data_IF_522173124486
#
_entry.id   IF_522173124486
#
_cell.length_a   1.000
_cell.length_b   1.000
_cell.length_c   1.000
_cell.angle_alpha   90.00
_cell.angle_beta   90.00
_cell.angle_gamma   90.00
#
_symmetry.space_group_name_H-M   'P 1'
#
loop_
_entity.id
_entity.type
_entity.pdbx_description
1 polymer ?
#
# COMPACT_ATOMS: atom_id res chain seq x y z
N UNK A 1 -1.48 -64.79 6.34
CA UNK A 1 -1.13 -63.95 6.87
C UNK A 1 -1.12 -62.58 5.89
N UNK A 2 -1.98 -61.39 6.48
CA UNK A 2 -2.53 -60.25 5.90
C UNK A 2 -1.72 -59.11 6.50
N UNK A 3 -1.35 -58.65 5.42
CA UNK A 3 -0.28 -57.40 5.74
C UNK A 3 -1.73 -56.08 5.20
N UNK A 4 -2.18 -55.66 5.90
CA UNK A 4 -3.09 -54.19 6.08
C UNK A 4 -1.56 -53.41 5.37
N UNK A 5 -1.92 -52.58 4.45
CA UNK A 5 -1.49 -51.55 4.10
C UNK A 5 -2.28 -50.68 4.35
N UNK A 6 -1.77 -49.73 4.90
CA UNK A 6 -2.30 -48.03 5.70
C UNK A 6 -1.69 -47.29 4.55
N UNK A 7 -2.48 -46.68 3.49
CA UNK A 7 -2.85 -45.45 2.73
C UNK A 7 -3.27 -44.41 3.57
N UNK A 8 -1.89 -43.57 3.89
CA UNK A 8 -1.71 -42.72 4.72
C UNK A 8 -2.31 -41.35 3.63
N UNK A 9 -3.60 -40.89 3.36
CA UNK A 9 -3.75 -40.14 2.49
C UNK A 9 -3.37 -38.33 3.34
N UNK A 10 -2.05 -37.91 3.18
CA UNK A 10 -2.08 -36.46 3.45
C UNK A 10 -3.20 -35.61 2.41
N UNK A 11 -4.20 -35.15 2.89
CA UNK A 11 -4.97 -33.98 2.79
C UNK A 11 -3.75 -33.27 2.77
N UNK A 12 -3.14 -32.70 1.66
CA UNK A 12 -2.60 -31.29 1.44
C UNK A 12 -4.03 -29.89 1.30
N UNK A 13 -4.23 -30.13 2.65
CA UNK A 13 -5.57 -28.53 2.34
C UNK A 13 -4.53 -27.42 1.61
N UNK A 14 -4.43 -27.60 1.00
CA UNK A 14 -3.90 -26.38 -0.42
C UNK A 14 -4.91 -25.14 0.38
N UNK A 15 -4.99 -24.51 0.99
CA UNK A 15 -5.54 -23.07 1.53
C UNK A 15 -5.75 -21.84 0.35
N UNK A 16 -6.54 -22.15 -0.21
CA UNK A 16 -6.38 -21.18 -1.21
C UNK A 16 -6.07 -19.59 -1.22
N UNK A 17 -5.45 -18.58 -1.35
CA UNK A 17 -5.39 -17.61 -0.69
C UNK A 17 -6.60 -16.97 -0.40
N UNK A 18 -7.20 -16.20 0.27
CA UNK A 18 -8.63 -15.76 0.77
C UNK A 18 -8.90 -15.24 -0.34
N UNK A 19 -10.39 -15.24 -0.84
CA UNK A 19 -11.12 -14.12 -1.79
C UNK A 19 -11.12 -12.86 -1.43
N UNK A 20 -10.20 -11.54 -1.81
CA UNK A 20 -9.76 -10.35 -1.61
C UNK A 20 -11.23 -9.81 -1.22
N UNK A 21 -13.03 -10.24 -1.65
CA UNK A 21 -14.17 -9.69 -1.65
C UNK A 21 -14.75 -10.63 -0.76
N UNK A 22 -13.90 -11.56 0.10
CA UNK A 22 -14.90 -12.26 1.31
C UNK A 22 -15.27 -11.78 2.34
N UNK A 23 -14.07 -10.74 2.50
CA UNK A 23 -13.81 -10.42 4.23
C UNK A 23 -13.97 -8.44 4.00
N UNK A 24 -14.67 -7.79 4.87
CA UNK A 24 -13.99 -6.65 5.04
C UNK A 24 -12.34 -6.15 4.99
N UNK A 25 -11.95 -6.91 6.33
CA UNK A 25 -10.41 -6.96 6.60
C UNK A 25 -9.38 -7.36 4.97
N UNK A 26 -9.51 -8.72 4.54
CA UNK A 26 -9.36 -8.98 3.08
C UNK A 26 -9.13 -7.98 2.33
N UNK A 27 -10.32 -7.08 1.86
CA UNK A 27 -10.75 -6.75 0.66
C UNK A 27 -9.71 -5.08 1.06
N UNK A 28 -9.70 -4.83 2.24
CA UNK A 28 -9.26 -3.60 2.46
C UNK A 28 -7.53 -3.54 2.67
N UNK A 29 -7.02 -5.21 2.99
CA UNK A 29 -5.60 -5.67 3.23
C UNK A 29 -5.49 -5.29 1.92
N UNK A 30 -6.38 -6.19 0.90
CA UNK A 30 -5.92 -6.71 -0.40
C UNK A 30 -5.77 -5.16 -1.59
N UNK A 31 -7.01 -4.43 -1.18
CA UNK A 31 -7.08 -2.59 -1.54
C UNK A 31 -5.27 -2.58 -1.50
N UNK A 32 -4.65 -2.19 -0.31
CA UNK A 32 -3.32 -1.86 0.12
C UNK A 32 -2.28 -2.26 -0.48
N UNK A 33 -2.23 -3.54 -0.52
CA UNK A 33 -1.29 -4.82 -1.08
C UNK A 33 -0.76 -3.96 -2.28
N UNK A 34 -2.40 -3.56 -3.29
CA UNK A 34 -2.19 -3.33 -4.73
C UNK A 34 -1.81 -2.52 -4.79
N UNK A 35 -2.16 -0.96 -3.81
CA UNK A 35 -1.48 0.56 -3.85
C UNK A 35 -0.30 0.63 -3.65
N UNK A 36 0.41 -0.49 -2.67
CA UNK A 36 1.99 -0.62 -2.39
C UNK A 36 2.84 -1.64 -3.14
N UNK A 37 2.22 -2.26 -4.21
CA UNK A 37 2.69 -2.73 -5.23
C UNK A 37 3.20 -1.76 -6.57
N UNK A 38 2.49 -0.68 -6.41
CA UNK A 38 2.30 -0.17 -7.51
C UNK A 38 1.21 -0.36 -8.90
N UNK A 39 0.55 -1.31 -8.17
CA UNK A 39 -0.88 -1.88 -9.31
C UNK A 39 -2.33 -1.23 -9.10
N UNK A 40 -2.14 -0.26 -9.78
CA UNK A 40 -3.73 0.69 -9.43
C UNK A 40 -5.33 -0.21 -10.33
N UNK A 41 -4.38 -0.73 -10.81
CA UNK A 41 -5.61 -1.79 -11.78
C UNK A 41 -6.01 -2.76 -10.58
N UNK A 42 -5.83 -3.61 -10.36
CA UNK A 42 -6.12 -4.26 -8.85
C UNK A 42 -6.52 -3.23 -7.82
N UNK A 43 -6.01 -2.31 -7.24
CA UNK A 43 -6.29 -1.60 -6.51
C UNK A 43 -8.16 -1.02 -6.60
N UNK A 44 -7.85 -0.27 -7.91
CA UNK A 44 -9.17 0.42 -8.38
C UNK A 44 -10.40 -1.24 -8.77
N UNK A 45 -10.22 -2.11 -9.13
CA UNK A 45 -10.96 -3.60 -8.59
C UNK A 45 -11.49 -3.60 -8.03
N UNK A 46 -11.21 -3.07 -6.90
CA UNK A 46 -11.40 -3.41 -5.30
C UNK A 46 -12.02 -2.36 -4.71
N UNK A 47 -12.07 -0.99 -5.35
CA UNK A 47 -13.24 -0.07 -5.16
C UNK A 47 -14.66 -0.06 -5.39
N UNK A 48 -15.61 0.49 -4.69
CA UNK A 48 -16.56 0.44 -5.20
C UNK A 48 -17.38 1.72 -5.56
N UNK A 49 -17.73 1.33 -7.49
CA UNK A 49 -17.94 2.45 -8.31
C UNK A 49 -17.06 3.63 -8.45
N UNK A 50 -15.81 3.02 -8.95
CA UNK A 50 -14.96 4.26 -8.91
C UNK A 50 -15.30 5.50 -9.58
N UNK A 51 -15.18 6.57 -9.09
CA UNK A 51 -15.10 7.72 -9.74
C UNK A 51 -13.72 8.00 -10.89
N UNK A 52 -13.84 8.84 -11.86
CA UNK A 52 -12.65 9.81 -11.84
C UNK A 52 -11.37 10.05 -10.55
N UNK A 53 -12.12 10.49 -10.02
CA UNK A 53 -11.45 11.37 -8.87
C UNK A 53 -10.78 10.03 -7.97
N UNK A 54 -11.53 9.06 -8.00
CA UNK A 54 -10.91 7.80 -7.58
C UNK A 54 -9.73 7.07 -8.24
N UNK A 55 -10.21 6.68 -9.35
CA UNK A 55 -8.82 6.69 -10.65
C UNK A 55 -7.81 7.34 -10.42
N UNK A 56 -7.99 9.01 -10.22
CA UNK A 56 -6.83 9.60 -10.24
C UNK A 56 -6.28 9.22 -8.78
N UNK A 57 -6.58 9.45 -7.84
CA UNK A 57 -6.38 9.39 -5.93
C UNK A 57 -5.15 8.40 -6.24
N UNK A 58 -5.96 6.95 -6.67
CA UNK A 58 -5.63 5.61 -6.57
C UNK A 58 -4.34 5.41 -7.67
N UNK A 59 -4.12 6.01 -8.81
CA UNK A 59 -3.44 5.95 -9.62
C UNK A 59 -1.74 6.50 -8.89
N UNK A 60 -2.43 7.70 -8.40
CA UNK A 60 -1.12 8.33 -7.90
C UNK A 60 -0.66 8.13 -6.94
N UNK A 61 -1.04 7.57 -6.28
CA UNK A 61 -0.73 6.54 -4.55
C UNK A 61 0.07 5.84 -5.12
N UNK A 62 -0.51 4.81 -6.23
CA UNK A 62 0.34 3.62 -6.62
C UNK A 62 1.63 4.15 -6.95
N UNK A 63 1.37 4.73 -8.34
CA UNK A 63 2.94 5.62 -9.00
C UNK A 63 3.94 6.06 -8.23
N UNK A 64 3.05 6.69 -6.45
CA UNK A 64 4.18 7.31 -5.49
C UNK A 64 4.97 6.04 -4.88
N UNK A 65 4.12 5.11 -4.64
CA UNK A 65 4.00 3.84 -4.00
C UNK A 65 5.71 3.25 -4.81
N UNK A 66 5.28 2.69 -5.87
CA UNK A 66 6.41 1.80 -7.11
C UNK A 66 7.43 2.93 -7.01
N UNK A 67 7.16 4.62 -7.34
CA UNK A 67 8.78 5.34 -7.48
C UNK A 67 9.82 4.78 -5.88
N UNK A 68 9.54 4.91 -4.73
CA UNK A 68 9.70 4.80 -3.24
C UNK A 68 10.54 3.20 -3.18
N UNK A 69 9.45 2.32 -3.91
CA UNK A 69 9.94 0.62 -3.78
C UNK A 69 10.87 0.89 -5.18
N UNK A 70 11.20 1.31 -5.89
CA UNK A 70 12.28 1.35 -7.54
C UNK A 70 13.72 1.93 -6.48
N UNK A 71 13.33 3.10 -5.68
CA UNK A 71 14.26 3.68 -4.79
C UNK A 71 15.23 2.77 -3.86
N UNK A 72 14.57 2.36 -3.10
CA UNK A 72 14.94 1.16 -2.06
C UNK A 72 15.84 0.17 -3.03
N UNK A 73 15.03 -0.91 -4.23
CA UNK A 73 15.40 -1.63 -4.77
C UNK A 73 17.03 -0.89 -4.97
N UNK A 74 16.73 0.35 -5.83
CA UNK A 74 18.75 1.08 -6.54
C UNK A 74 19.18 1.20 -5.18
N UNK A 75 18.83 1.55 -4.26
CA UNK A 75 19.82 1.77 -2.54
C UNK A 75 20.47 0.55 -2.37
N UNK A 76 19.46 -0.60 -1.99
CA UNK A 76 19.91 -1.74 -1.86
C UNK A 76 20.45 -2.28 -3.22
N UNK A 77 20.38 -2.35 -4.45
CA UNK A 77 21.86 -2.87 -5.60
C UNK A 77 22.90 -1.73 -5.32
N UNK A 78 23.05 -0.77 -4.89
CA UNK A 78 23.96 0.63 -4.61
C UNK A 78 24.91 -0.27 -3.78
N UNK A 79 24.42 -0.08 -2.46
CA UNK A 79 25.03 -0.42 -1.20
C UNK A 79 24.51 -1.59 -0.26
N UNK A 80 24.25 -2.15 -0.78
CA UNK A 80 24.16 -3.69 -0.84
C UNK A 80 23.19 -3.98 0.81
N UNK A 81 22.75 -4.92 1.67
CA UNK A 81 22.32 -4.31 2.71
C UNK A 81 22.19 -3.24 3.66
N UNK A 82 23.22 -2.36 3.53
CA UNK A 82 23.06 -1.16 4.40
C UNK A 82 22.10 -0.27 3.57
N UNK A 83 21.78 -0.65 2.00
CA UNK A 83 21.19 -0.03 1.10
C UNK A 83 19.45 0.12 1.52
N UNK A 84 18.94 -0.42 2.63
CA UNK A 84 17.40 -0.53 2.78
C UNK A 84 17.44 0.79 3.80
N UNK A 85 16.33 1.33 2.94
CA UNK A 85 15.35 2.48 3.62
C UNK A 85 14.18 2.58 4.85
N UNK A 86 14.07 1.75 4.54
CA UNK A 86 12.84 1.47 5.45
C UNK A 86 11.79 1.24 5.16
N UNK A 87 11.56 1.35 3.37
CA UNK A 87 10.66 1.56 2.84
C UNK A 87 9.44 0.14 2.78
N UNK A 88 10.25 -0.57 2.35
CA UNK A 88 9.34 -2.11 2.87
C UNK A 88 8.82 -2.63 4.30
N UNK A 89 10.08 -2.34 4.68
CA UNK A 89 9.79 -2.45 6.39
C UNK A 89 8.39 -1.45 7.15
N UNK A 90 8.16 -0.43 6.46
CA UNK A 90 7.03 0.06 6.53
C UNK A 90 5.76 -0.38 5.78
N UNK A 91 5.70 -0.50 5.20
CA UNK A 91 4.69 -1.44 4.17
C UNK A 91 4.52 -2.51 5.10
N UNK A 92 5.49 -3.32 5.66
CA UNK A 92 4.76 -4.04 6.09
C UNK A 92 4.06 -4.18 7.38
N UNK A 93 4.79 -3.20 8.35
CA UNK A 93 4.02 -2.63 9.57
C UNK A 93 2.98 -2.32 8.96
N UNK A 94 2.37 -1.68 8.03
CA UNK A 94 0.97 -1.00 7.69
C UNK A 94 0.23 -1.94 7.59
N UNK A 95 0.84 -2.73 6.65
CA UNK A 95 -0.17 -4.36 6.47
C UNK A 95 -0.46 -5.45 7.46
N UNK A 96 0.67 -5.08 8.77
CA UNK A 96 0.35 -5.99 9.46
C UNK A 96 -0.86 -5.15 10.60
N UNK A 97 -0.96 -3.63 10.53
CA UNK A 97 -1.80 -3.15 11.48
C UNK A 97 -3.14 -3.29 11.08
N UNK A 98 -3.36 -3.58 9.63
CA UNK A 98 -4.59 -4.23 9.78
C UNK A 98 -5.23 -5.65 10.62
N UNK A 99 -4.55 -6.78 10.47
CA UNK A 99 -4.86 -7.63 11.55
C UNK A 99 -5.02 -8.06 12.81
N UNK A 100 -5.01 -6.65 13.20
CA UNK A 100 -5.32 -6.54 14.54
C UNK A 100 -6.22 -4.49 14.48
N UNK A 101 -6.51 -4.39 12.93
CA UNK A 101 -7.36 -3.29 13.79
C UNK A 101 -8.99 -3.21 14.26
N UNK A 102 -9.20 -2.09 14.88
CA UNK A 102 -10.59 -2.38 15.42
C UNK A 102 -11.55 -2.48 13.85
N UNK A 103 -12.56 -3.50 13.83
CA UNK A 103 -13.54 -3.47 12.57
C UNK A 103 -14.98 -3.22 13.26
N UNK A 104 -15.57 -2.24 13.13
CA UNK A 104 -16.95 -1.74 13.29
C UNK A 104 -18.01 -2.61 11.93
N UNK A 105 -18.69 -3.75 12.12
CA UNK A 105 -19.38 -3.59 10.90
C UNK A 105 -20.99 -3.72 11.08
N UNK A 106 -21.75 -2.96 10.53
CA UNK A 106 -23.35 -2.33 9.85
C UNK A 106 -23.60 -3.03 9.27
N UNK A 107 -24.31 -4.05 9.07
CA UNK A 107 -25.35 -4.51 7.55
C UNK A 107 -24.31 -4.70 6.62
N UNK A 108 -24.26 -3.74 5.80
CA UNK A 108 -23.45 -3.68 4.18
C UNK A 108 -22.39 -2.52 4.65
N UNK A 109 -22.12 -2.05 5.52
CA UNK A 109 -20.88 -1.17 5.33
C UNK A 109 -19.60 -2.13 6.51
N UNK A 110 -18.74 -1.69 6.57
CA UNK A 110 -17.66 -1.71 7.51
C UNK A 110 -16.79 -0.37 7.51
N UNK A 111 -15.79 -0.03 8.88
CA UNK A 111 -15.08 0.63 8.96
C UNK A 111 -13.88 0.13 9.34
N UNK A 112 -12.84 0.01 8.99
CA UNK A 112 -11.26 -0.59 9.39
C UNK A 112 -11.00 0.76 9.77
N UNK A 113 -10.36 0.49 11.29
CA UNK A 113 -9.71 1.45 12.11
C UNK A 113 -7.97 1.14 12.06
N UNK A 114 -6.83 1.23 11.27
CA UNK A 114 -5.82 0.54 11.14
C UNK A 114 -4.75 2.03 12.26
N UNK A 115 -3.77 1.10 13.07
CA UNK A 115 -3.12 2.36 13.76
C UNK A 115 -2.51 2.86 13.09
N UNK A 116 -2.45 4.28 13.46
CA UNK A 116 -1.46 5.41 12.91
C UNK A 116 -2.28 5.99 11.49
N UNK A 117 -3.28 5.28 10.88
CA UNK A 117 -4.12 5.46 9.77
C UNK A 117 -5.30 5.74 9.43
N UNK A 118 -5.38 6.12 8.77
CA UNK A 118 -7.16 6.54 8.43
C UNK A 118 -8.29 5.76 8.39
N UNK A 119 -9.16 5.89 8.78
CA UNK A 119 -10.26 5.15 9.23
C UNK A 119 -10.39 4.41 7.28
N UNK A 120 -10.34 3.07 7.31
CA UNK A 120 -10.60 2.13 5.49
C UNK A 120 -12.51 2.00 6.05
N UNK A 121 -12.85 2.98 4.94
CA UNK A 121 -14.28 2.42 5.15
C UNK A 121 -14.84 1.35 3.83
N UNK A 122 -15.78 0.30 4.16
CA UNK A 122 -16.02 -0.60 3.17
C UNK A 122 -17.50 -0.46 2.91
N UNK A 123 -18.17 -1.01 1.63
CA UNK A 123 -19.26 -1.38 1.26
C UNK A 123 -19.45 -2.65 0.94
N UNK A 124 -20.67 -3.57 0.97
CA UNK A 124 -21.31 -4.81 0.38
C UNK A 124 -21.53 -4.29 -1.09
N UNK A 125 -21.03 -4.94 -2.46
CA UNK A 125 -21.67 -4.18 -3.66
C UNK A 125 -21.60 -6.19 -3.94
N UNK A 126 -23.12 -6.58 -5.04
CA UNK A 126 -23.34 -7.89 -5.46
C UNK A 126 -22.80 -8.45 -4.18
N UNK A 127 -22.79 -8.30 -3.12
CA UNK A 127 -22.37 -9.68 -2.02
C UNK A 127 -21.12 -9.57 -1.54
N UNK A 128 -20.31 -8.73 -2.42
CA UNK A 128 -18.36 -8.53 -2.23
C UNK A 128 -18.22 -7.36 -1.82
N UNK A 129 -17.59 -7.27 -0.58
CA UNK A 129 -16.62 -6.09 0.18
C UNK A 129 -16.02 -5.60 -0.73
N UNK A 130 -16.11 -3.96 -0.96
CA UNK A 130 -15.67 -2.96 -1.39
C UNK A 130 -14.81 -1.77 -0.81
N UNK A 131 -13.86 -1.55 -1.24
CA UNK A 131 -13.61 0.15 -0.43
C UNK A 131 -14.18 1.17 -0.84
N UNK A 132 -14.97 1.99 0.02
CA UNK A 132 -15.52 3.26 -0.98
C UNK A 132 -14.75 4.12 -1.19
N UNK A 133 -15.43 4.88 -1.36
CA UNK A 133 -14.37 5.70 -2.49
C UNK A 133 -13.70 6.95 -1.76
N UNK A 134 -12.16 6.41 -2.14
CA UNK A 134 -11.10 7.29 -0.93
C UNK A 134 -11.04 8.68 -1.35
N UNK A 135 -11.58 9.37 -2.92
CA UNK A 135 -11.74 10.82 -2.96
C UNK A 135 -13.01 11.37 -1.94
N UNK A 136 -13.97 10.44 -2.08
CA UNK A 136 -15.75 11.31 -2.09
C UNK A 136 -14.90 12.16 -0.68
N UNK A 137 -14.69 12.28 -0.20
CA UNK A 137 -14.51 13.19 1.38
C UNK A 137 -13.19 14.29 1.24
N UNK A 138 -12.52 14.29 -0.28
CA UNK A 138 -11.51 15.21 0.11
C UNK A 138 -12.29 16.12 -0.49
N UNK A 139 -12.63 17.59 -0.29
CA UNK A 139 -12.33 18.90 -1.05
C UNK A 139 -12.03 19.06 -2.00
N UNK A 140 -12.46 19.84 -2.93
CA UNK A 140 -11.51 19.68 -4.11
C UNK A 140 -9.93 20.73 -4.08
N UNK A 141 -9.77 20.94 -2.89
CA UNK A 141 -8.42 21.50 -1.95
C UNK A 141 -7.69 20.44 -1.81
N UNK A 142 -8.48 19.66 -0.85
CA UNK A 142 -7.24 18.76 -0.38
C UNK A 142 -7.07 17.59 -1.09
N UNK A 143 -8.09 17.08 -2.27
CA UNK A 143 -7.29 16.65 -3.40
C UNK A 143 -6.29 17.19 -4.49
N UNK A 144 -6.63 18.52 -4.52
CA UNK A 144 -4.95 19.09 -5.22
C UNK A 144 -4.50 19.19 -4.39
N UNK A 145 -4.29 19.37 -3.05
CA UNK A 145 -2.69 19.41 -2.10
C UNK A 145 -2.52 17.72 -1.66
N UNK A 146 -3.21 16.64 -1.71
CA UNK A 146 -2.82 15.20 -1.91
C UNK A 146 -2.11 15.03 -3.38
N UNK A 147 -2.65 15.43 -4.09
CA UNK A 147 -1.95 14.98 -5.99
C UNK A 147 -0.82 16.05 -6.03
N UNK A 148 -0.37 17.11 -5.00
CA UNK A 148 0.49 17.55 -5.04
C UNK A 148 1.52 16.96 -4.56
N UNK A 149 1.11 16.62 -3.06
CA UNK A 149 1.67 15.65 -2.32
C UNK A 149 2.49 14.72 -2.94
N UNK A 150 1.72 13.48 -3.68
CA UNK A 150 1.80 12.45 -4.38
C UNK A 150 2.94 12.49 -5.41
N UNK A 151 2.72 13.83 -6.47
CA UNK A 151 3.69 13.75 -7.62
C UNK A 151 5.13 14.25 -6.61
N UNK A 152 5.10 15.25 -5.63
CA UNK A 152 6.05 15.48 -5.61
C UNK A 152 6.70 13.82 -4.49
N UNK A 153 6.58 13.46 -4.03
CA UNK A 153 6.99 12.12 -3.23
C UNK A 153 7.21 11.20 -4.51
N UNK A 154 6.43 11.41 -5.69
CA UNK A 154 7.03 10.38 -6.79
C UNK A 154 8.23 11.54 -7.29
N UNK A 155 8.05 12.42 -7.51
CA UNK A 155 9.68 13.43 -8.51
C UNK A 155 10.62 13.42 -7.59
N UNK A 156 10.66 13.20 -6.11
CA UNK A 156 11.79 13.35 -5.39
C UNK A 156 12.59 11.53 -4.99
N UNK A 157 11.86 10.46 -4.93
CA UNK A 157 12.01 9.21 -5.41
C UNK A 157 13.01 8.99 -6.36
N UNK A 158 12.90 9.46 -7.56
CA UNK A 158 13.16 9.28 -9.01
C UNK A 158 14.17 9.97 -8.93
N UNK A 159 14.55 11.49 -8.68
CA UNK A 159 15.49 12.04 -8.26
C UNK A 159 16.28 11.60 -7.63
N UNK A 160 16.32 11.32 -6.47
CA UNK A 160 17.05 10.94 -5.35
C UNK A 160 18.08 9.19 -6.24
N UNK A 161 17.11 8.41 -6.59
CA UNK A 161 17.12 7.48 -7.04
C UNK A 161 18.68 7.83 -8.32
N UNK A 162 17.70 8.65 -9.05
CA UNK A 162 18.88 9.08 -9.95
C UNK A 162 20.11 9.47 -9.75
N UNK A 163 20.18 10.26 -8.20
CA UNK A 163 21.53 10.84 -7.71
C UNK A 163 22.50 9.39 -7.10
N UNK A 164 21.70 8.60 -6.94
CA UNK A 164 22.16 7.34 -6.18
C UNK A 164 23.22 6.55 -7.63
N UNK A 165 22.09 6.72 -8.94
CA UNK A 165 22.75 5.80 -9.81
C UNK A 165 23.77 6.27 -10.91
N UNK A 166 23.89 7.81 -10.39
CA UNK A 166 25.41 8.70 -10.58
C UNK A 166 26.16 8.99 -9.51
N UNK A 167 26.29 8.16 -8.54
CA UNK A 167 27.46 7.92 -7.80
C UNK A 167 27.25 9.61 -6.93
N UNK A 168 26.17 10.49 -6.95
CA UNK A 168 25.99 11.55 -6.27
C UNK A 168 26.04 11.69 -5.04
N UNK A 169 25.21 10.34 -4.17
CA UNK A 169 25.27 10.21 -2.87
C UNK A 169 26.30 8.93 -3.03
N UNK A 170 27.05 9.01 -1.71
CA UNK A 170 28.12 7.92 -1.15
C UNK A 170 27.92 7.19 -0.44
N UNK A 171 26.29 6.97 0.39
CA UNK A 171 26.48 6.30 1.61
C UNK A 171 25.11 5.89 1.63
N UNK A 172 24.71 4.76 2.24
CA UNK A 172 23.05 4.65 2.59
C UNK A 172 22.42 5.92 3.60
N UNK A 173 23.20 6.30 4.34
CA UNK A 173 23.06 6.88 5.87
C UNK A 173 22.62 8.36 4.87
N UNK A 174 23.57 8.71 3.85
CA UNK A 174 23.49 9.84 2.92
C UNK A 174 21.46 10.03 2.05
N UNK A 175 21.53 9.23 1.75
CA UNK A 175 20.47 8.00 1.39
C UNK A 175 19.21 8.45 1.74
N UNK A 176 19.44 8.23 2.84
CA UNK A 176 18.24 8.03 4.32
C UNK A 176 17.39 9.51 4.40
N UNK A 177 18.99 10.17 4.85
CA UNK A 177 18.62 11.68 5.09
C UNK A 177 18.30 12.66 3.97
N UNK A 178 18.86 12.41 3.15
CA UNK A 178 17.78 12.69 1.78
C UNK A 178 16.50 12.84 1.67
N UNK A 179 15.85 11.15 1.51
CA UNK A 179 15.13 10.49 1.77
C UNK A 179 13.62 11.53 3.07
N UNK A 180 14.39 11.40 3.97
CA UNK A 180 13.56 11.98 4.90
C UNK A 180 13.24 13.36 4.94
N UNK A 181 14.68 14.25 4.18
CA UNK A 181 14.38 15.55 4.33
C UNK A 181 13.27 15.54 3.24
N UNK A 182 13.41 15.13 2.25
CA UNK A 182 12.34 15.63 0.89
C UNK A 182 10.89 15.04 1.47
N UNK A 183 10.74 13.80 2.32
CA UNK A 183 9.46 13.41 2.66
C UNK A 183 8.48 14.29 3.71
N UNK A 184 9.74 14.77 4.37
CA UNK A 184 9.32 15.59 5.74
C UNK A 184 9.22 17.44 5.04
N UNK A 185 9.42 17.83 4.18
CA UNK A 185 9.04 19.01 3.06
C UNK A 185 7.65 18.91 2.81
N UNK A 186 7.76 17.60 2.03
CA UNK A 186 6.23 17.17 1.90
C UNK A 186 5.33 17.33 2.65
N UNK A 187 5.48 16.73 3.99
CA UNK A 187 4.41 16.67 5.22
C UNK A 187 4.16 17.76 5.68
N UNK A 188 5.07 19.30 5.43
CA UNK A 188 4.97 20.10 6.47
C UNK A 188 4.08 21.10 5.94
N UNK A 189 3.54 21.14 3.92
CA UNK A 189 2.74 21.96 3.42
C UNK A 189 1.45 21.23 3.37
N UNK A 190 1.18 20.22 4.36
CA UNK A 190 -0.01 19.85 4.65
C UNK A 190 -1.09 18.98 4.36
N UNK A 191 -0.87 18.15 4.58
CA UNK A 191 -1.98 16.91 4.32
C UNK A 191 -1.29 15.00 4.68
N UNK A 192 -1.72 14.93 6.35
CA UNK A 192 -1.24 14.01 6.72
C UNK A 192 -1.69 12.88 5.96
N UNK A 193 -0.71 11.88 5.64
CA UNK A 193 -1.18 10.87 4.72
C UNK A 193 -1.16 9.64 6.20
#
# INVERSE_FOLDING_TARGET
MTALSWMLAVFLATSSPPDPGASPRSTARAYLEAVLRGDAGSALALVADPSDADRFVVRAHAASADALRRLEDVATSRFGARGDLGIAARHRRLLASLDHAPLEVSGDRAVLHPEGGKPIRLRRVLGKWKVESPAERLTGEEQRALERTLKETEAAAQDLAGQIRARAVKSAEEAREALRKALGQVQQEGVPL
#
